data_IF_339596587112
#
_entry.id   IF_339596587112
#
_cell.length_a   1.000
_cell.length_b   1.000
_cell.length_c   1.000
_cell.angle_alpha   90.00
_cell.angle_beta   90.00
_cell.angle_gamma   90.00
#
_symmetry.space_group_name_H-M   'P 1'
#
loop_
_entity.id
_entity.type
_entity.pdbx_description
1 polymer ?
#
# COMPACT_ATOMS: atom_id res chain seq x y z
N UNK A 1 0.87 -4.21 -16.34
CA UNK A 1 1.73 -3.86 -15.84
C UNK A 1 2.50 -4.52 -15.12
N UNK A 2 3.84 -4.45 -15.14
CA UNK A 2 4.79 -4.82 -14.31
C UNK A 2 5.62 -3.85 -13.04
N UNK A 3 5.20 -4.99 -12.00
CA UNK A 3 5.38 -4.66 -10.81
C UNK A 3 7.22 -4.45 -10.35
N UNK A 4 7.67 -3.87 -9.38
CA UNK A 4 8.90 -4.13 -9.00
C UNK A 4 9.12 -4.12 -7.60
N UNK A 5 9.59 -5.66 -7.61
CA UNK A 5 9.44 -6.20 -6.28
C UNK A 5 10.83 -6.21 -5.66
N UNK A 6 11.66 -6.14 -6.52
CA UNK A 6 13.25 -6.23 -6.41
C UNK A 6 14.00 -4.79 -5.59
N UNK A 7 13.33 -3.61 -6.25
CA UNK A 7 14.12 -2.27 -5.58
C UNK A 7 14.12 -2.91 -3.92
N UNK A 8 15.14 -2.21 -3.29
CA UNK A 8 15.28 -2.05 -2.10
C UNK A 8 15.07 -0.60 -1.76
N UNK A 9 14.45 -0.23 -1.04
CA UNK A 9 13.72 0.50 -0.62
C UNK A 9 14.39 1.02 1.45
N UNK A 10 14.86 2.10 0.99
CA UNK A 10 15.40 2.24 2.77
C UNK A 10 14.17 3.51 3.47
N UNK A 11 13.98 2.26 4.54
CA UNK A 11 12.95 2.47 5.07
C UNK A 11 13.24 3.45 6.28
N UNK A 12 14.37 3.34 7.02
CA UNK A 12 14.38 4.26 8.30
C UNK A 12 14.46 5.88 7.46
N UNK A 13 14.20 6.24 9.00
CA UNK A 13 14.43 7.93 8.94
C UNK A 13 12.42 7.77 8.23
N UNK A 14 11.31 7.40 8.15
CA UNK A 14 10.27 7.54 7.52
C UNK A 14 9.13 7.34 8.52
N UNK A 15 9.48 7.21 9.48
CA UNK A 15 8.62 6.72 10.80
C UNK A 15 8.07 5.43 10.73
N UNK A 16 8.54 4.64 10.10
CA UNK A 16 8.36 3.08 10.15
C UNK A 16 8.54 2.60 11.36
N UNK A 17 7.25 2.00 11.93
CA UNK A 17 7.70 1.13 13.50
C UNK A 17 8.53 -0.15 13.03
N UNK A 18 8.66 -0.64 12.01
CA UNK A 18 9.68 -1.65 11.45
C UNK A 18 10.64 -1.22 11.59
N UNK A 19 11.25 -0.37 11.14
CA UNK A 19 12.34 0.14 11.05
C UNK A 19 13.25 1.19 11.76
N UNK A 20 11.85 1.96 12.61
CA UNK A 20 13.00 3.06 12.98
C UNK A 20 12.32 2.58 14.50
N UNK A 21 11.71 1.93 15.25
CA UNK A 21 11.26 1.71 16.42
C UNK A 21 12.78 1.16 17.31
N UNK A 22 13.61 0.18 16.40
CA UNK A 22 15.24 -0.22 16.38
C UNK A 22 16.30 0.64 16.52
N UNK A 23 17.04 0.86 17.20
CA UNK A 23 18.20 2.16 16.65
C UNK A 23 19.07 1.86 16.46
N UNK A 24 19.30 0.42 16.80
CA UNK A 24 20.94 -0.21 16.84
C UNK A 24 21.00 -0.38 15.03
N UNK A 25 22.40 -0.13 14.34
CA UNK A 25 22.59 -0.67 13.20
C UNK A 25 23.01 -2.10 12.93
N UNK A 26 22.30 -2.26 11.67
CA UNK A 26 23.04 -3.90 11.12
C UNK A 26 21.91 -4.97 11.81
N UNK A 27 20.84 -4.47 12.35
CA UNK A 27 19.84 -5.46 13.17
C UNK A 27 18.65 -5.27 11.52
N UNK A 28 18.35 -6.47 11.41
CA UNK A 28 17.60 -6.75 10.36
C UNK A 28 16.12 -7.10 10.78
N UNK A 29 14.91 -6.38 10.68
CA UNK A 29 14.04 -6.41 11.58
C UNK A 29 12.68 -7.68 10.98
N UNK A 30 12.25 -8.61 11.33
CA UNK A 30 11.48 -10.04 10.62
C UNK A 30 10.60 -10.20 11.72
N UNK A 31 10.17 -9.15 12.95
CA UNK A 31 8.87 -9.65 13.63
C UNK A 31 7.67 -8.86 13.72
N UNK A 32 7.04 -7.94 12.50
CA UNK A 32 6.30 -7.78 12.25
C UNK A 32 5.83 -7.41 10.53
N UNK A 33 4.85 -7.95 10.21
CA UNK A 33 4.28 -8.56 8.84
C UNK A 33 4.69 -7.31 7.70
N UNK A 34 4.68 -6.30 8.17
CA UNK A 34 4.31 -5.05 7.04
C UNK A 34 5.65 -5.57 5.59
N UNK A 35 5.42 -5.04 4.50
CA UNK A 35 6.48 -5.45 3.24
C UNK A 35 7.14 -4.39 3.18
N UNK A 36 8.41 -4.48 2.75
CA UNK A 36 9.60 -3.47 2.38
C UNK A 36 9.47 -3.33 1.02
N UNK A 37 8.64 -4.08 0.04
CA UNK A 37 8.26 -3.17 -1.17
C UNK A 37 7.36 -2.47 -1.50
N UNK A 38 6.95 -1.38 -2.96
CA UNK A 38 6.18 -0.38 -2.70
C UNK A 38 5.07 -1.25 -2.83
N UNK A 39 4.01 -1.09 -2.53
CA UNK A 39 2.43 -1.20 -3.56
C UNK A 39 2.19 -0.66 -5.05
N UNK A 40 1.47 -1.44 -5.61
CA UNK A 40 1.01 -1.36 -7.05
C UNK A 40 0.71 0.14 -7.41
N UNK A 41 1.87 0.68 -8.56
CA UNK A 41 1.71 1.28 -8.71
C UNK A 41 0.30 2.25 -9.33
N UNK A 42 -1.08 1.61 -9.55
CA UNK A 42 -2.21 1.66 -9.51
C UNK A 42 -2.78 2.17 -8.34
N UNK A 43 -2.52 1.94 -7.55
CA UNK A 43 -3.32 1.92 -5.72
C UNK A 43 -1.90 3.37 -5.58
N UNK A 44 -0.96 3.54 -5.76
CA UNK A 44 -0.58 4.73 -5.74
C UNK A 44 -1.00 6.31 -6.29
N UNK A 45 -1.06 5.86 -7.64
CA UNK A 45 -2.18 6.62 -8.38
C UNK A 45 -3.17 7.22 -8.37
N UNK A 46 -4.15 6.13 -7.69
CA UNK A 46 -5.37 6.50 -7.06
C UNK A 46 -5.74 7.34 -5.35
N UNK A 47 -4.63 7.18 -4.96
CA UNK A 47 -4.18 7.99 -3.53
C UNK A 47 -3.92 9.05 -3.91
N UNK A 48 -2.91 9.45 -4.81
CA UNK A 48 -2.03 10.63 -5.35
C UNK A 48 -3.47 11.26 -6.04
N UNK A 49 -4.56 11.01 -6.96
CA UNK A 49 -5.50 11.30 -7.21
C UNK A 49 -5.93 12.24 -6.54
N UNK A 50 -6.75 11.14 -5.54
CA UNK A 50 -7.45 11.68 -3.92
C UNK A 50 -6.76 12.78 -3.47
N UNK A 51 -6.13 12.82 -2.94
CA UNK A 51 -4.95 13.32 -2.25
C UNK A 51 -5.08 15.39 -3.16
N UNK A 52 -4.92 14.99 -4.43
CA UNK A 52 -4.49 16.22 -5.25
C UNK A 52 -6.20 16.97 -5.56
N UNK A 53 -6.87 16.36 -5.17
CA UNK A 53 -8.15 16.67 -4.54
C UNK A 53 -8.70 17.72 -3.49
N UNK A 54 -8.09 17.02 -2.54
CA UNK A 54 -7.68 18.01 -1.28
C UNK A 54 -8.99 17.91 -0.31
N UNK A 55 -10.37 17.95 -1.05
CA UNK A 55 -11.25 17.17 0.26
C UNK A 55 -11.63 16.15 0.62
N UNK A 56 -11.59 15.95 1.60
CA UNK A 56 -11.45 14.55 2.85
C UNK A 56 -12.86 14.52 3.57
N UNK A 57 -14.34 14.32 2.60
CA UNK A 57 -15.04 14.63 3.51
C UNK A 57 -15.80 12.91 3.41
N UNK A 58 -16.94 12.67 3.74
CA UNK A 58 -17.55 11.49 3.67
C UNK A 58 -17.92 11.14 2.35
N UNK A 59 -17.20 9.86 2.16
CA UNK A 59 -17.37 8.97 0.74
C UNK A 59 -18.42 8.44 0.19
N UNK A 60 -18.85 8.57 -0.77
CA UNK A 60 -20.67 7.52 -1.19
C UNK A 60 -19.38 6.59 -1.87
N UNK A 61 -19.74 5.39 -1.12
CA UNK A 61 -19.62 3.78 -1.37
C UNK A 61 -20.27 3.68 -3.23
N UNK A 62 -19.41 3.81 -4.31
CA UNK A 62 -20.06 3.51 -5.79
C UNK A 62 -20.03 2.23 -6.12
N UNK A 63 -21.24 2.19 -7.34
CA UNK A 63 -20.94 1.18 -7.77
C UNK A 63 -19.96 0.19 -8.03
N UNK A 64 -18.97 1.13 -8.78
CA UNK A 64 -17.70 0.54 -9.06
C UNK A 64 -16.97 -0.21 -7.79
N UNK A 65 -16.89 0.34 -6.63
CA UNK A 65 -16.41 -0.38 -5.40
C UNK A 65 -17.41 -1.91 -5.72
N UNK A 66 -18.33 -2.02 -5.50
CA UNK A 66 -19.22 -3.18 -4.96
C UNK A 66 -18.90 -4.17 -6.61
N UNK A 67 -18.91 -3.82 -7.77
CA UNK A 67 -18.31 -4.39 -8.86
C UNK A 67 -16.79 -4.60 -8.74
N UNK A 68 -16.01 -4.45 -8.30
CA UNK A 68 -14.40 -4.61 -8.13
C UNK A 68 -14.61 -5.68 -7.48
N UNK A 69 -15.57 -5.98 -5.78
CA UNK A 69 -15.68 -7.30 -5.00
C UNK A 69 -16.35 -8.08 -5.82
N UNK A 70 -17.05 -7.78 -6.67
CA UNK A 70 -18.17 -9.05 -7.22
C UNK A 70 -17.45 -9.81 -8.27
N UNK A 71 -16.62 -8.55 -8.92
CA UNK A 71 -15.67 -9.13 -10.57
C UNK A 71 -14.56 -9.91 -9.59
N UNK A 72 -14.05 -9.74 -8.60
CA UNK A 72 -12.85 -10.59 -7.67
C UNK A 72 -13.04 -12.02 -7.47
N UNK A 73 -14.27 -12.06 -6.47
CA UNK A 73 -14.71 -13.34 -5.70
C UNK A 73 -15.46 -14.25 -7.38
N UNK A 74 -15.94 -13.56 -8.29
CA UNK A 74 -16.18 -14.24 -9.59
C UNK A 74 -15.11 -14.77 -10.16
N UNK A 75 -13.93 -14.27 -9.91
CA UNK A 75 -13.01 -14.23 -11.04
C UNK A 75 -11.95 -16.22 -10.08
N UNK A 76 -12.10 -15.35 -8.82
CA UNK A 76 -11.20 -16.11 -8.08
C UNK A 76 -11.87 -17.10 -7.28
N UNK A 77 -13.11 -17.29 -6.65
CA UNK A 77 -13.74 -18.11 -6.09
C UNK A 77 -15.03 -18.47 -6.11
N UNK A 78 -15.83 -18.09 -7.50
CA UNK A 78 -16.92 -18.31 -7.91
C UNK A 78 -17.95 -19.18 -6.89
#
# INVERSE_FOLDING_TARGET
MKYNFDEIIDRRGTNSYKWDLVKEEGVIPMWVADMDFQTAPCIIEALQKRVAHGIFGYTLVSDSYYEAIISWFSRRHQ
#
